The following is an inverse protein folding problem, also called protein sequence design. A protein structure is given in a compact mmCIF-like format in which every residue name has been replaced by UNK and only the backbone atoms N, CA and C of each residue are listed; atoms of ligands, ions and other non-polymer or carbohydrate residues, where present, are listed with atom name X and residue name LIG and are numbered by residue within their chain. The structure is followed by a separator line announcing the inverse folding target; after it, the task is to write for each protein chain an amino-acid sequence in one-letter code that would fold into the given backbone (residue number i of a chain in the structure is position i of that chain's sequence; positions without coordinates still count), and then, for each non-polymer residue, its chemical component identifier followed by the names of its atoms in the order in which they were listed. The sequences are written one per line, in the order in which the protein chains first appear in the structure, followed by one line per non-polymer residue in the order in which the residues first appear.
data_IF_594759736627
#
_entry.id   IF_594759736627
#
_cell.length_a   1.000
_cell.length_b   1.000
_cell.length_c   1.000
_cell.angle_alpha   90.00
_cell.angle_beta   90.00
_cell.angle_gamma   90.00
#
_symmetry.space_group_name_H-M   'P 1'
#
loop_
_entity.id
_entity.type
_entity.pdbx_description
1 polymer ?
#
# COMPACT_ATOMS: atom_id res chain seq x y z
N UNK A 1 -53.51 -45.04 -10.27
CA UNK A 1 -53.39 -45.03 -12.08
C UNK A 1 -52.48 -44.86 -12.38
N UNK A 2 -51.66 -45.08 -13.26
CA UNK A 2 -50.39 -44.19 -13.86
C UNK A 2 -50.42 -44.03 -14.94
N UNK A 3 -49.59 -43.21 -15.30
CA UNK A 3 -49.34 -42.31 -16.84
C UNK A 3 -47.46 -41.56 -16.42
N UNK A 4 -46.51 -42.47 -17.34
CA UNK A 4 -46.36 -42.11 -18.88
C UNK A 4 -46.28 -40.72 -19.73
N UNK A 5 -44.78 -40.54 -19.72
CA UNK A 5 -43.70 -41.06 -20.06
C UNK A 5 -42.43 -39.78 -20.50
N UNK A 6 -41.37 -40.88 -20.27
CA UNK A 6 -39.94 -39.97 -21.49
C UNK A 6 -40.43 -40.47 -22.96
N UNK A 7 -39.19 -40.98 -23.67
CA UNK A 7 -37.93 -39.98 -23.81
C UNK A 7 -37.95 -38.95 -25.34
N UNK A 8 -36.91 -38.09 -25.21
CA UNK A 8 -35.94 -38.52 -26.86
C UNK A 8 -35.56 -37.03 -27.49
N UNK A 9 -34.49 -37.95 -28.39
CA UNK A 9 -33.90 -36.96 -29.29
C UNK A 9 -33.71 -35.18 -29.55
N UNK A 10 -32.30 -35.19 -30.47
CA UNK A 10 -31.39 -35.47 -31.26
C UNK A 10 -31.49 -34.23 -31.97
N UNK A 11 -29.86 -34.23 -33.00
CA UNK A 11 -28.52 -34.47 -32.32
C UNK A 11 -27.35 -33.79 -32.63
N UNK A 12 -26.48 -34.15 -33.38
CA UNK A 12 -24.82 -33.83 -33.75
C UNK A 12 -25.12 -33.86 -35.78
N UNK A 13 -24.00 -32.97 -35.85
CA UNK A 13 -23.43 -31.94 -36.39
C UNK A 13 -22.72 -31.24 -37.88
N UNK A 14 -22.01 -30.10 -38.18
CA UNK A 14 -21.10 -29.88 -39.15
C UNK A 14 -20.53 -28.70 -38.58
N UNK A 15 -19.13 -28.29 -39.19
CA UNK A 15 -18.67 -28.68 -40.64
C UNK A 15 -18.82 -27.13 -40.91
N UNK A 16 -18.27 -26.11 -41.94
CA UNK A 16 -16.71 -26.34 -41.99
C UNK A 16 -16.08 -24.49 -41.44
N UNK A 17 -14.68 -24.20 -41.89
CA UNK A 17 -13.38 -24.85 -42.43
C UNK A 17 -12.53 -23.42 -42.43
N UNK A 18 -11.26 -24.05 -43.02
CA UNK A 18 -10.04 -23.32 -43.49
C UNK A 18 -10.27 -23.52 -44.72
N UNK A 19 -9.75 -22.02 -45.29
CA UNK A 19 -7.85 -21.58 -45.71
C UNK A 19 -7.60 -20.42 -45.79
N UNK A 20 -6.16 -19.84 -45.49
CA UNK A 20 -5.27 -20.13 -45.53
C UNK A 20 -3.94 -19.94 -46.38
N UNK A 21 -3.40 -18.89 -46.76
CA UNK A 21 -2.86 -17.93 -47.27
C UNK A 21 -2.03 -17.01 -46.89
N UNK A 22 -0.80 -16.51 -46.73
CA UNK A 22 0.48 -17.00 -47.50
C UNK A 22 1.81 -15.54 -47.38
N UNK A 23 2.83 -16.38 -47.06
CA UNK A 23 3.98 -15.47 -47.37
C UNK A 23 4.82 -15.46 -48.85
N UNK A 24 5.91 -15.20 -48.92
CA UNK A 24 7.26 -14.35 -48.67
C UNK A 24 7.69 -13.83 -49.54
N UNK A 25 9.11 -13.44 -48.79
CA UNK A 25 9.71 -12.47 -49.78
C UNK A 25 9.84 -10.76 -49.70
N UNK A 26 10.76 -10.13 -49.55
CA UNK A 26 12.54 -9.68 -49.51
C UNK A 26 13.01 -8.70 -50.35
N UNK A 27 14.50 -8.61 -50.48
CA UNK A 27 15.03 -7.56 -51.12
C UNK A 27 15.04 -6.32 -49.88
N UNK A 28 16.37 -5.69 -49.17
CA UNK A 28 17.68 -5.55 -50.17
C UNK A 28 18.58 -4.31 -49.76
N UNK A 29 19.67 -4.91 -49.50
CA UNK A 29 20.96 -3.54 -49.45
C UNK A 29 21.59 -3.03 -50.91
N UNK A 30 22.43 -2.04 -50.67
CA UNK A 30 23.44 -1.49 -49.90
C UNK A 30 23.90 0.01 -49.58
N UNK A 31 24.79 0.01 -48.99
CA UNK A 31 26.09 1.23 -49.14
C UNK A 31 25.71 2.51 -48.54
N UNK A 32 26.62 3.58 -48.11
CA UNK A 32 28.36 3.45 -48.16
C UNK A 32 28.69 4.68 -47.21
N UNK A 33 29.79 4.67 -46.46
CA UNK A 33 30.39 5.83 -45.73
C UNK A 33 31.61 5.67 -44.88
N UNK A 34 32.72 5.85 -44.54
CA UNK A 34 33.53 5.79 -43.53
C UNK A 34 34.20 6.84 -42.94
N UNK A 35 35.20 6.57 -42.07
CA UNK A 35 35.60 7.37 -40.55
C UNK A 35 36.56 8.61 -40.84
N UNK A 36 37.21 8.85 -40.20
CA UNK A 36 37.74 8.83 -38.75
C UNK A 36 37.99 9.94 -37.46
N UNK A 37 38.10 9.43 -36.42
CA UNK A 37 38.82 9.69 -35.33
C UNK A 37 38.52 11.21 -34.81
N UNK A 38 38.97 10.50 -32.99
CA UNK A 38 39.25 11.64 -32.44
C UNK A 38 38.97 11.53 -30.63
N UNK A 39 40.08 11.26 -29.90
CA UNK A 39 40.56 11.31 -28.17
C UNK A 39 39.39 11.69 -27.79
N UNK A 40 38.41 10.69 -26.47
CA UNK A 40 39.49 9.94 -25.93
C UNK A 40 39.77 9.89 -24.36
N UNK A 41 39.33 9.13 -23.57
CA UNK A 41 39.73 9.06 -22.23
C UNK A 41 38.26 7.84 -21.11
N UNK A 42 38.99 7.94 -19.63
CA UNK A 42 38.33 5.66 -19.66
C UNK A 42 37.33 5.41 -18.85
N UNK A 43 36.59 4.50 -18.72
CA UNK A 43 36.34 3.59 -17.72
C UNK A 43 35.56 3.84 -16.59
N UNK A 44 34.27 3.66 -17.16
CA UNK A 44 33.64 3.03 -16.07
C UNK A 44 32.80 1.84 -16.18
N UNK A 45 32.67 0.56 -15.36
CA UNK A 45 32.11 -1.07 -15.56
C UNK A 45 30.69 -0.73 -15.92
N UNK A 46 30.10 -1.92 -16.54
CA UNK A 46 29.04 -1.52 -17.02
C UNK A 46 27.93 -2.12 -16.07
N UNK A 47 26.51 -1.44 -15.58
CA UNK A 47 26.03 -1.85 -14.73
C UNK A 47 25.12 -2.57 -15.02
N UNK A 48 25.01 -3.66 -14.42
CA UNK A 48 24.54 -5.18 -14.26
C UNK A 48 23.02 -4.87 -13.81
N UNK A 49 22.14 -5.20 -14.83
CA UNK A 49 20.63 -5.55 -14.80
C UNK A 49 20.04 -4.67 -13.13
N UNK A 50 19.31 -3.49 -13.18
CA UNK A 50 18.78 -3.06 -12.12
C UNK A 50 17.26 -3.47 -12.55
N UNK A 51 16.80 -4.55 -12.27
CA UNK A 51 15.60 -5.43 -12.23
C UNK A 51 14.44 -4.67 -11.19
N UNK A 52 13.90 -3.60 -11.87
CA UNK A 52 12.41 -3.16 -11.15
C UNK A 52 12.00 -2.68 -9.78
N UNK A 53 12.24 -1.35 -9.82
CA UNK A 53 12.26 -0.45 -8.61
C UNK A 53 10.21 -1.00 -8.49
N UNK A 54 9.77 -0.98 -7.02
CA UNK A 54 8.35 -1.42 -7.02
C UNK A 54 7.83 0.02 -6.94
N UNK A 55 6.80 0.39 -6.29
CA UNK A 55 5.67 1.78 -6.78
C UNK A 55 5.96 2.55 -5.52
N UNK A 56 7.25 2.17 -4.57
CA UNK A 56 7.09 3.29 -3.00
C UNK A 56 8.16 4.83 -3.36
N UNK A 57 7.91 5.37 -3.30
CA UNK A 57 8.97 6.40 -2.99
C UNK A 57 10.30 6.63 -2.09
N UNK A 58 11.67 6.47 -3.03
CA UNK A 58 12.25 6.51 -2.06
C UNK A 58 12.78 7.71 -1.25
N UNK A 59 13.80 7.19 -0.17
CA UNK A 59 13.92 8.89 0.47
C UNK A 59 15.64 9.04 -0.05
N UNK A 60 15.69 10.54 -0.76
CA UNK A 60 16.72 10.99 -1.09
C UNK A 60 17.18 11.82 0.35
N UNK A 61 18.61 11.86 0.40
CA UNK A 61 19.69 12.20 1.32
C UNK A 61 19.82 13.98 1.26
N UNK A 62 19.22 14.75 1.21
CA UNK A 62 19.62 16.49 1.01
C UNK A 62 19.34 17.06 2.68
N UNK A 63 20.26 17.98 2.74
CA UNK A 63 20.57 18.28 4.13
C UNK A 63 19.67 19.83 4.67
N UNK A 64 18.86 19.46 5.63
CA UNK A 64 18.26 20.53 6.28
C UNK A 64 17.05 20.20 6.14
N UNK A 65 16.00 19.92 7.43
CA UNK A 65 15.01 19.80 7.89
C UNK A 65 13.93 21.36 7.46
N UNK A 66 12.65 20.51 6.49
CA UNK A 66 11.89 21.44 5.66
C UNK A 66 11.06 22.56 6.53
N UNK A 67 11.15 23.79 6.27
CA UNK A 67 10.75 24.82 7.28
C UNK A 67 9.21 24.91 7.51
N UNK A 68 8.31 24.16 7.19
CA UNK A 68 7.34 23.67 7.56
C UNK A 68 7.37 22.29 8.54
N UNK A 69 8.27 21.48 8.16
CA UNK A 69 8.43 20.96 9.56
C UNK A 69 8.71 21.16 10.49
N UNK A 70 9.97 21.99 10.32
CA UNK A 70 9.97 22.77 11.94
C UNK A 70 9.08 23.61 12.27
N UNK A 71 8.26 24.15 11.82
CA UNK A 71 7.27 24.65 12.13
C UNK A 71 6.53 24.49 13.14
N UNK A 72 5.93 22.84 11.85
CA UNK A 72 5.19 22.30 12.82
C UNK A 72 5.66 21.34 14.44
N UNK A 73 6.67 21.73 14.00
CA UNK A 73 7.39 20.57 15.24
C UNK A 73 7.27 21.26 16.72
N UNK A 74 7.27 22.86 16.48
CA UNK A 74 7.37 23.82 17.76
C UNK A 74 6.05 23.53 17.96
N UNK A 75 5.13 23.81 16.62
CA UNK A 75 3.42 23.66 17.14
C UNK A 75 2.77 22.52 17.96
N UNK A 76 3.66 21.36 18.27
CA UNK A 76 3.59 20.32 18.37
C UNK A 76 4.48 19.77 19.78
N UNK A 77 5.40 19.87 19.88
CA UNK A 77 6.59 20.20 21.15
C UNK A 77 6.10 21.93 21.88
N UNK A 78 5.24 20.79 23.52
CA UNK A 78 4.29 21.84 23.75
C UNK A 78 5.86 22.74 25.35
N UNK A 79 6.10 21.23 25.36
CA UNK A 79 7.23 22.25 26.62
C UNK A 79 8.46 22.53 26.47
N UNK A 80 8.85 22.23 24.87
CA UNK A 80 10.45 22.90 24.32
C UNK A 80 11.80 22.00 24.55
N UNK A 81 11.07 20.73 25.01
CA UNK A 81 12.41 19.58 25.09
C UNK A 81 13.11 19.41 23.76
N UNK A 82 12.64 19.76 22.55
CA UNK A 82 13.43 19.21 21.58
C UNK A 82 13.08 18.05 20.93
N UNK A 83 12.11 17.51 21.70
CA UNK A 83 11.36 16.22 21.37
C UNK A 83 9.75 16.01 21.37
N UNK A 84 9.29 15.29 20.50
CA UNK A 84 7.70 14.82 20.62
C UNK A 84 7.61 13.60 21.15
N UNK A 85 6.52 13.54 21.95
CA UNK A 85 6.34 12.33 23.12
C UNK A 85 4.69 11.93 22.04
N UNK A 86 4.14 10.95 22.91
CA UNK A 86 2.75 10.34 22.29
C UNK A 86 1.57 11.18 22.59
N UNK A 87 1.76 12.02 23.71
CA UNK A 87 0.77 12.81 24.26
C UNK A 87 0.54 14.36 23.79
N UNK A 88 1.96 14.67 23.16
CA UNK A 88 1.76 15.90 22.13
C UNK A 88 1.47 15.66 20.69
N UNK A 89 1.82 14.91 20.05
CA UNK A 89 1.75 14.03 19.14
C UNK A 89 0.15 13.84 19.04
N UNK A 90 -0.61 13.38 19.76
CA UNK A 90 -1.92 13.30 20.27
C UNK A 90 -2.66 14.40 19.75
N UNK A 91 -2.25 15.51 21.10
CA UNK A 91 -2.72 16.79 21.51
C UNK A 91 -3.02 17.57 19.64
N UNK A 92 -1.60 17.55 19.57
CA UNK A 92 -1.67 18.24 18.08
C UNK A 92 -2.07 17.38 16.17
N UNK A 93 -2.02 16.08 16.58
CA UNK A 93 -3.08 15.87 15.21
C UNK A 93 -4.30 15.56 16.05
N UNK A 94 -5.40 16.24 14.72
CA UNK A 94 -6.80 16.66 14.96
C UNK A 94 -7.07 16.68 14.15
N UNK A 95 -8.10 15.48 13.65
CA UNK A 95 -8.63 15.54 12.55
C UNK A 95 -9.70 16.24 11.47
N UNK A 96 -10.10 15.95 10.54
CA UNK A 96 -11.03 16.81 10.29
C UNK A 96 -12.49 17.57 10.90
N UNK A 97 -12.79 16.33 11.67
CA UNK A 97 -13.92 17.02 12.47
C UNK A 97 -13.75 17.56 13.54
N UNK A 98 -12.45 17.84 13.89
CA UNK A 98 -11.90 18.21 15.32
C UNK A 98 -10.81 17.37 16.89
N UNK A 99 -11.73 16.11 15.93
CA UNK A 99 -11.00 15.28 17.26
C UNK A 99 -9.67 15.06 17.25
N UNK A 100 -9.57 14.52 18.17
CA UNK A 100 -8.27 14.23 18.40
C UNK A 100 -7.88 12.86 18.05
N UNK A 101 -7.05 12.15 17.64
CA UNK A 101 -6.27 10.79 16.66
C UNK A 101 -6.30 9.87 17.71
N UNK A 102 -6.78 8.86 17.86
CA UNK A 102 -6.37 7.39 18.77
C UNK A 102 -5.38 7.54 18.86
N UNK A 103 -4.93 7.37 20.95
CA UNK A 103 -3.57 6.94 21.18
C UNK A 103 -3.20 5.48 20.29
N UNK A 104 -3.82 4.43 19.78
CA UNK A 104 -3.28 3.66 19.40
C UNK A 104 -3.06 3.75 17.77
N UNK A 105 -3.24 5.06 17.19
CA UNK A 105 -2.87 5.63 16.02
C UNK A 105 -1.46 6.07 16.28
N UNK A 106 -1.16 7.16 17.26
CA UNK A 106 -0.19 7.65 17.48
C UNK A 106 0.66 6.73 18.53
N UNK A 107 0.85 5.82 19.40
CA UNK A 107 1.09 4.58 19.45
C UNK A 107 2.15 4.04 18.29
N UNK A 108 1.73 3.34 17.25
CA UNK A 108 1.54 2.80 15.94
C UNK A 108 2.72 4.27 15.11
N UNK A 109 2.34 5.27 14.89
CA UNK A 109 2.85 6.45 14.31
C UNK A 109 4.52 6.64 15.52
N UNK A 110 4.23 6.66 16.36
CA UNK A 110 5.52 6.53 17.25
C UNK A 110 6.51 5.84 16.97
N UNK A 111 6.10 4.06 17.45
CA UNK A 111 6.87 2.89 16.60
C UNK A 111 7.32 2.43 15.56
N UNK A 112 6.80 3.54 14.52
CA UNK A 112 6.48 3.16 13.23
C UNK A 112 8.14 4.26 13.04
N UNK A 113 8.17 5.52 13.51
CA UNK A 113 9.45 6.22 12.92
C UNK A 113 10.69 6.08 14.15
N UNK A 114 10.17 6.15 15.43
CA UNK A 114 11.03 6.41 16.60
C UNK A 114 12.08 4.92 16.65
N UNK A 115 13.17 5.53 15.99
CA UNK A 115 14.06 4.13 15.12
C UNK A 115 15.51 3.85 16.50
N UNK A 116 15.78 4.82 17.32
CA UNK A 116 16.61 4.40 18.43
C UNK A 116 15.50 4.12 19.95
N UNK A 117 14.50 4.03 19.55
CA UNK A 117 13.67 3.40 20.51
C UNK A 117 13.49 4.45 22.12
N UNK A 118 13.79 5.95 22.13
CA UNK A 118 13.87 6.55 22.94
C UNK A 118 12.12 6.81 23.64
N UNK A 119 11.05 6.71 23.04
CA UNK A 119 9.74 6.94 23.12
C UNK A 119 9.50 8.36 22.81
N UNK A 120 10.23 9.11 22.02
CA UNK A 120 9.93 10.03 21.61
C UNK A 120 10.42 10.58 19.87
N UNK A 121 10.14 11.38 19.50
CA UNK A 121 10.55 11.59 18.37
C UNK A 121 11.62 12.77 17.85
N UNK A 122 12.40 12.82 17.33
CA UNK A 122 13.40 13.69 16.83
C UNK A 122 12.82 14.54 15.76
N UNK A 123 13.47 15.63 15.65
CA UNK A 123 12.85 16.67 14.66
C UNK A 123 13.33 15.95 13.07
N UNK A 124 14.49 14.90 13.33
CA UNK A 124 14.98 14.45 11.68
C UNK A 124 13.84 12.88 11.47
N UNK A 125 13.17 12.37 12.57
CA UNK A 125 12.37 11.15 12.52
C UNK A 125 10.72 12.08 12.26
N UNK A 126 10.50 13.44 12.97
CA UNK A 126 9.28 13.88 12.81
C UNK A 126 9.24 14.19 11.41
N UNK A 127 10.10 14.80 10.38
CA UNK A 127 9.97 14.89 9.01
C UNK A 127 9.42 13.54 8.35
N UNK A 128 9.78 12.87 8.52
CA UNK A 128 9.14 11.61 7.77
C UNK A 128 7.83 10.90 8.61
N UNK A 129 8.05 11.14 9.40
CA UNK A 129 6.42 11.29 10.05
C UNK A 129 5.41 12.34 9.81
N UNK A 130 5.96 13.10 9.32
CA UNK A 130 5.11 14.44 9.10
C UNK A 130 4.81 14.16 7.66
N UNK A 131 5.57 13.90 6.89
CA UNK A 131 5.78 13.14 4.90
C UNK A 131 4.47 12.30 5.45
N UNK A 132 4.61 11.37 5.83
CA UNK A 132 4.13 10.10 5.98
C UNK A 132 2.01 10.29 6.46
N UNK A 133 2.03 11.31 6.97
CA UNK A 133 0.91 11.53 7.70
C UNK A 133 0.37 12.26 6.65
N UNK A 134 1.27 12.86 5.75
CA UNK A 134 0.30 14.25 4.39
C UNK A 134 0.24 13.25 3.35
N UNK A 135 1.11 11.99 3.49
CA UNK A 135 0.65 11.21 2.21
C UNK A 135 -0.70 10.43 2.78
N UNK A 136 -0.55 10.03 3.46
CA UNK A 136 -2.15 9.34 3.78
C UNK A 136 -3.34 10.14 4.01
N UNK A 137 -3.19 11.13 4.87
CA UNK A 137 -3.73 12.56 3.95
C UNK A 137 -4.21 12.50 3.00
N UNK A 138 -3.55 12.49 1.79
CA UNK A 138 -4.24 12.85 0.30
C UNK A 138 -4.29 12.08 0.40
N UNK A 139 -3.95 10.49 0.56
CA UNK A 139 -4.84 9.48 0.01
C UNK A 139 -6.28 9.01 0.75
N UNK A 140 -6.43 9.57 2.11
CA UNK A 140 -7.78 9.45 2.57
C UNK A 140 -8.55 10.67 1.74
N UNK A 141 -8.46 11.60 1.12
CA UNK A 141 -9.30 12.66 0.55
C UNK A 141 -9.46 12.13 -0.82
N UNK A 142 -8.80 11.15 -1.45
CA UNK A 142 -9.42 10.52 -2.65
C UNK A 142 -10.47 9.42 -2.39
N UNK A 143 -10.40 8.95 -1.57
CA UNK A 143 -11.73 7.73 -1.29
C UNK A 143 -12.67 8.46 -0.06
N UNK A 144 -12.39 9.36 0.74
CA UNK A 144 -13.52 10.22 1.71
C UNK A 144 -14.56 10.95 0.36
N UNK A 145 -15.09 10.19 -0.25
CA UNK A 145 -15.49 10.91 -1.97
C UNK A 145 -16.88 11.81 -1.56
N UNK A 146 -17.10 11.57 -0.44
CA UNK A 146 -18.09 12.66 -0.17
C UNK A 146 -17.78 14.08 0.82
N UNK A 147 -16.61 13.89 1.24
CA UNK A 147 -16.15 14.90 2.21
C UNK A 147 -16.34 14.51 3.50
N UNK A 148 -16.76 13.76 4.08
CA UNK A 148 -17.95 13.67 5.38
C UNK A 148 -16.37 13.45 6.60
N UNK A 149 -15.30 13.25 6.19
CA UNK A 149 -14.03 13.34 6.89
C UNK A 149 -14.01 11.57 7.41
N UNK A 150 -14.58 10.84 6.86
CA UNK A 150 -14.76 9.84 7.48
C UNK A 150 -14.68 8.56 5.62
N UNK A 151 -14.62 7.41 6.03
CA UNK A 151 -14.61 6.48 4.89
C UNK A 151 -15.29 5.80 5.57
N UNK A 152 -16.74 5.44 4.38
CA UNK A 152 -17.52 4.30 4.52
C UNK A 152 -17.59 2.88 4.30
N UNK A 153 -18.13 1.97 4.60
CA UNK A 153 -18.12 0.62 3.61
C UNK A 153 -17.64 1.06 2.20
N UNK A 154 -18.74 1.45 1.42
CA UNK A 154 -18.31 1.62 -0.05
C UNK A 154 -16.77 2.10 -0.50
N UNK A 155 -16.66 3.12 0.19
CA UNK A 155 -15.61 3.95 0.32
C UNK A 155 -13.94 3.05 0.83
N UNK A 156 -14.22 2.28 1.28
CA UNK A 156 -13.29 1.47 1.95
C UNK A 156 -12.95 0.17 0.96
N UNK A 157 -14.28 -0.20 0.20
CA UNK A 157 -14.06 -1.00 -0.46
C UNK A 157 -13.66 -0.45 -1.74
N UNK A 158 -13.72 0.54 -2.11
CA UNK A 158 -12.98 1.21 -3.41
C UNK A 158 -11.64 1.61 -3.33
N UNK A 159 -10.82 1.68 -1.94
CA UNK A 159 -9.69 1.97 -1.59
C UNK A 159 -8.82 1.08 -1.17
N UNK A 160 -9.64 -0.15 -0.74
CA UNK A 160 -8.80 -1.31 -0.67
C UNK A 160 -8.24 -1.62 -1.95
N UNK A 161 -9.72 -1.98 -3.52
CA UNK A 161 -9.41 -2.33 -4.49
C UNK A 161 -8.38 -1.48 -5.26
N UNK A 162 -8.00 0.00 -4.86
CA UNK A 162 -7.23 0.46 -5.89
C UNK A 162 -6.18 -0.05 -5.17
N UNK A 163 -5.74 -0.30 -3.52
CA UNK A 163 -4.56 -0.68 -3.25
C UNK A 163 -4.11 -1.99 -3.65
N UNK A 164 -5.15 -2.80 -4.84
CA UNK A 164 -4.97 -4.32 -5.06
C UNK A 164 -5.67 -5.03 -3.92
N UNK A 165 -5.68 -5.09 -3.00
CA UNK A 165 -6.46 -5.64 -2.13
C UNK A 165 -8.45 -6.09 -2.27
N UNK A 166 -8.87 -7.83 -2.70
CA UNK A 166 -9.88 -7.94 -2.88
C UNK A 166 -10.60 -9.23 -1.58
N UNK A 167 -11.39 -8.18 -0.64
CA UNK A 167 -11.96 -8.85 0.12
C UNK A 167 -13.55 -8.77 -0.28
N UNK A 168 -14.07 -9.79 0.83
CA UNK A 168 -15.89 -10.03 0.71
C UNK A 168 -16.17 -8.88 0.85
N UNK A 169 -17.40 -8.38 0.72
CA UNK A 169 -18.03 -7.37 1.74
C UNK A 169 -18.66 -7.49 2.77
N UNK A 170 -18.73 -8.93 3.67
CA UNK A 170 -18.78 -9.24 5.04
C UNK A 170 -17.39 -9.24 5.69
N UNK A 171 -16.08 -8.60 4.96
CA UNK A 171 -15.05 -8.47 5.91
C UNK A 171 -14.73 -7.08 5.60
N UNK A 172 -14.67 -6.63 4.47
CA UNK A 172 -15.09 -4.78 4.88
C UNK A 172 -16.07 -4.44 6.12
N UNK A 173 -16.99 -5.07 6.35
CA UNK A 173 -18.27 -4.45 7.07
C UNK A 173 -17.58 -5.17 8.43
N UNK A 174 -16.91 -6.17 8.85
CA UNK A 174 -16.28 -7.04 9.44
C UNK A 174 -15.51 -5.49 10.16
N UNK A 175 -13.92 -4.92 8.52
CA UNK A 175 -13.10 -3.61 8.97
C UNK A 175 -14.01 -2.67 9.99
N UNK A 176 -14.65 -1.91 9.02
CA UNK A 176 -15.73 -0.88 9.24
C UNK A 176 -16.00 -1.21 10.84
N UNK A 177 -16.76 -2.19 11.18
CA UNK A 177 -17.00 -2.18 12.92
C UNK A 177 -15.90 -2.60 13.85
N UNK A 178 -14.77 -3.02 13.67
CA UNK A 178 -13.46 -2.89 14.19
C UNK A 178 -12.96 -2.10 14.12
N UNK A 179 -13.27 -0.90 13.34
CA UNK A 179 -12.62 0.14 13.47
C UNK A 179 -13.61 1.68 14.21
N UNK A 180 -14.54 1.40 14.17
CA UNK A 180 -15.46 2.49 15.16
C UNK A 180 -17.18 1.33 14.91
N UNK A 181 -17.22 0.39 16.44
CA UNK A 181 -17.95 -0.93 16.47
C UNK A 181 -19.27 0.58 16.63
N UNK A 182 -19.60 1.82 17.17
CA UNK A 182 -20.71 2.72 17.27
C UNK A 182 -21.54 3.34 15.73
N UNK A 183 -20.44 3.92 15.03
CA UNK A 183 -21.18 4.64 13.62
C UNK A 183 -21.10 3.87 12.65
N UNK A 184 -20.45 2.71 12.50
CA UNK A 184 -19.63 2.36 11.46
C UNK A 184 -19.08 3.18 10.20
N UNK A 185 -18.20 3.57 11.17
CA UNK A 185 -17.14 5.14 9.89
C UNK A 185 -15.78 4.68 10.50
N UNK A 186 -14.78 5.00 9.31
CA UNK A 186 -13.58 4.63 9.46
C UNK A 186 -13.15 6.08 9.51
N UNK A 187 -12.59 6.35 10.87
CA UNK A 187 -11.35 7.85 10.96
C UNK A 187 -10.22 8.17 10.20
N UNK A 188 -9.75 9.00 9.94
CA UNK A 188 -8.28 8.84 9.60
C UNK A 188 -7.52 8.36 9.97
N UNK A 189 -7.45 8.15 11.08
CA UNK A 189 -6.93 7.36 12.63
C UNK A 189 -6.68 6.21 12.20
N UNK A 190 -8.14 5.56 12.44
CA UNK A 190 -8.84 4.52 12.24
C UNK A 190 -8.14 3.60 10.90
N UNK A 191 -8.03 4.15 9.35
CA UNK A 191 -8.14 4.60 8.91
C UNK A 191 -6.58 4.06 8.07
N UNK A 192 -5.70 4.51 8.98
CA UNK A 192 -3.93 4.54 9.25
C UNK A 192 -3.35 3.04 9.72
N UNK A 193 -4.27 2.57 11.11
CA UNK A 193 -3.84 2.00 11.70
C UNK A 193 -4.34 0.66 10.97
N UNK A 194 -5.64 1.06 10.08
CA UNK A 194 -6.05 -0.42 9.54
C UNK A 194 -5.06 -0.89 8.51
N UNK A 195 -4.60 -0.11 7.86
CA UNK A 195 -4.17 0.22 6.30
C UNK A 195 -2.28 -0.67 6.90
N UNK A 196 -2.06 -0.17 8.21
CA UNK A 196 -0.57 -1.01 8.49
C UNK A 196 -0.70 -2.45 9.20
N UNK A 197 -1.89 -2.64 9.99
CA UNK A 197 -2.55 -3.84 9.90
C UNK A 197 -2.41 -5.08 8.71
N UNK A 198 -3.37 -4.59 7.85
CA UNK A 198 -3.23 -5.12 6.47
C UNK A 198 -2.11 -5.35 5.95
N UNK A 199 -1.02 -4.15 6.20
CA UNK A 199 -0.10 -4.57 5.18
C UNK A 199 0.86 -5.29 5.75
N UNK A 200 1.40 -4.91 7.40
CA UNK A 200 1.92 -6.64 7.77
C UNK A 200 1.33 -7.54 7.82
N UNK A 201 0.24 -8.01 7.93
CA UNK A 201 -0.08 -9.13 7.58
C UNK A 201 -0.29 -9.92 6.44
N UNK A 202 -0.13 -8.57 5.46
CA UNK A 202 -0.21 -9.45 3.92
C UNK A 202 1.60 -9.64 3.66
N UNK A 203 2.12 -8.60 3.93
CA UNK A 203 3.86 -9.03 4.12
C UNK A 203 4.49 -10.42 5.01
N UNK A 204 3.54 -10.43 5.61
CA UNK A 204 3.91 -11.64 6.60
C UNK A 204 3.46 -12.75 5.63
N UNK A 205 1.72 -12.40 5.09
CA UNK A 205 1.34 -13.66 4.70
C UNK A 205 2.66 -13.70 3.30
N UNK A 206 2.85 -13.10 2.31
CA UNK A 206 3.57 -13.26 1.18
C UNK A 206 5.04 -13.86 1.13
N UNK A 207 5.84 -13.71 2.33
CA UNK A 207 6.98 -14.51 2.61
C UNK A 207 7.24 -15.34 2.78
N UNK A 208 5.35 -16.36 3.11
CA UNK A 208 4.98 -18.00 3.04
C UNK A 208 4.46 -18.15 1.78
N UNK A 209 3.28 -17.61 1.43
CA UNK A 209 2.98 -18.24 0.23
C UNK A 209 3.89 -17.96 -1.01
N UNK A 210 4.84 -18.65 -1.06
CA UNK A 210 5.79 -19.33 -1.79
C UNK A 210 5.18 -19.95 -3.07
N UNK A 211 4.18 -20.63 -2.90
CA UNK A 211 3.45 -20.70 -4.14
C UNK A 211 2.29 -19.51 -4.82
N UNK A 212 2.09 -18.47 -3.99
CA UNK A 212 1.08 -17.25 -4.72
C UNK A 212 -0.21 -17.85 -4.93
N UNK A 213 -0.58 -19.20 -4.15
CA UNK A 213 -2.27 -19.68 -4.50
C UNK A 213 -2.77 -18.94 -3.49
N UNK A 214 -2.69 -18.09 -2.84
CA UNK A 214 -3.71 -17.43 -1.30
C UNK A 214 -3.75 -18.34 -0.99
N UNK A 215 -3.26 -19.36 0.04
CA UNK A 215 -3.10 -20.28 0.94
C UNK A 215 -2.00 -20.81 1.54
N UNK A 216 -1.85 -20.68 3.00
CA UNK A 216 -0.61 -20.71 3.51
C UNK A 216 -0.77 -22.03 4.63
N UNK A 217 -0.39 -22.79 4.74
CA UNK A 217 0.12 -23.85 5.98
C UNK A 217 1.01 -23.72 6.74
N UNK A 218 0.66 -23.34 7.97
CA UNK A 218 2.08 -22.83 8.99
C UNK A 218 1.71 -23.33 10.27
N UNK A 219 3.22 -23.70 10.81
CA UNK A 219 2.53 -24.01 12.34
C UNK A 219 2.15 -23.33 13.34
N UNK A 220 1.89 -23.86 14.68
CA UNK A 220 1.13 -22.75 15.33
C UNK A 220 1.96 -21.65 16.27
N UNK A 221 3.44 -22.30 16.51
CA UNK A 221 4.29 -21.32 17.01
C UNK A 221 4.96 -20.58 15.75
N UNK A 222 4.84 -20.36 14.42
CA UNK A 222 4.86 -19.68 13.21
C UNK A 222 3.58 -18.84 13.30
N UNK A 223 2.34 -19.10 13.38
CA UNK A 223 1.02 -18.61 14.00
C UNK A 223 1.17 -17.68 14.95
N UNK A 224 1.72 -18.27 15.74
CA UNK A 224 1.33 -17.00 17.20
C UNK A 224 2.45 -15.73 16.91
N UNK A 225 3.72 -16.00 16.10
CA UNK A 225 5.09 -15.27 15.91
C UNK A 225 4.47 -14.41 14.88
N UNK A 226 3.48 -14.88 13.90
CA UNK A 226 3.16 -13.72 12.84
C UNK A 226 1.72 -12.60 13.27
N UNK A 227 1.12 -13.27 14.41
CA UNK A 227 -0.05 -12.78 15.49
C UNK A 227 0.53 -11.84 15.95
N UNK A 228 1.65 -12.14 16.71
CA UNK A 228 1.93 -11.41 17.79
C UNK A 228 2.74 -10.12 17.15
N UNK A 229 3.92 -10.48 15.96
CA UNK A 229 4.72 -9.59 15.22
C UNK A 229 3.78 -8.98 14.12
N UNK A 230 2.62 -9.06 13.91
CA UNK A 230 1.66 -7.79 13.16
C UNK A 230 0.74 -7.17 13.99
N UNK A 231 0.57 -7.56 15.73
CA UNK A 231 -0.55 -7.11 16.75
C UNK A 231 0.34 -5.76 16.30
N UNK A 232 -0.76 -4.33 16.75
CA UNK A 232 -0.09 -3.29 16.97
C UNK A 232 -0.75 -2.62 18.57
#
# INVERSE_FOLDING_TARGET
MPGYGQPGYGGVPAGYGQPGYGAPAGYGQPGQGGPPAGYGQPGAPPQGLEMGHGPYPSIGSGGGVNPQVQQWFRAVDKDQSGFITAAELKAALVNAQGQTFSETACNLMLGMFDKDRTGHINVEEFEKLYTYINQWLAVFKTYDTDQSGNIEEKELTNALAQMGFRFTPDFISFLVKRSDPKEGKVSVDSFIVLCVQIQRFTEAFRARDTQQNGTVTIGFEDFLNVALSCSI
#
